data_IF_416070212074
#
_entry.id   IF_416070212074
#
_cell.length_a   1.000
_cell.length_b   1.000
_cell.length_c   1.000
_cell.angle_alpha   90.00
_cell.angle_beta   90.00
_cell.angle_gamma   90.00
#
_symmetry.space_group_name_H-M   'P 1'
#
loop_
_entity.id
_entity.type
_entity.pdbx_description
1 polymer ?
#
# COMPACT_ATOMS: atom_id res chain seq x y z
N UNK A 1 -18.49 13.13 -10.66
CA UNK A 1 -18.46 12.46 -9.50
C UNK A 1 -17.88 10.73 -9.30
N UNK A 2 -16.64 10.59 -9.47
CA UNK A 2 -15.85 9.27 -10.43
C UNK A 2 -16.62 8.36 -9.55
N UNK A 3 -17.35 7.47 -9.91
CA UNK A 3 -17.69 6.11 -9.24
C UNK A 3 -16.79 5.29 -9.56
N UNK A 4 -16.63 4.75 -8.28
CA UNK A 4 -14.94 3.49 -7.74
C UNK A 4 -15.41 2.52 -9.15
N UNK A 5 -14.59 2.00 -9.91
CA UNK A 5 -14.80 1.14 -11.01
C UNK A 5 -13.95 -0.55 -10.32
N UNK A 6 -14.13 -1.16 -10.06
CA UNK A 6 -13.63 -2.39 -9.86
C UNK A 6 -13.26 -3.41 -10.87
N UNK A 7 -11.95 -3.24 -11.31
CA UNK A 7 -11.37 -4.45 -12.19
C UNK A 7 -11.53 -5.88 -12.09
N UNK A 8 -11.88 -6.48 -10.76
CA UNK A 8 -11.78 -7.52 -10.40
C UNK A 8 -11.81 -9.01 -11.50
N UNK A 9 -12.67 -8.81 -12.79
CA UNK A 9 -12.96 -9.15 -13.98
C UNK A 9 -11.86 -9.22 -15.17
N UNK A 10 -10.96 -8.07 -14.47
CA UNK A 10 -10.13 -7.97 -15.61
C UNK A 10 -8.97 -9.16 -15.90
N UNK A 11 -8.64 -9.59 -17.11
CA UNK A 11 -7.94 -10.96 -17.19
C UNK A 11 -6.45 -10.62 -16.21
N UNK A 12 -5.96 -9.26 -16.07
CA UNK A 12 -4.99 -9.33 -14.98
C UNK A 12 -5.26 -9.71 -13.64
N UNK A 13 -6.15 -8.94 -13.18
CA UNK A 13 -7.05 -9.51 -11.76
C UNK A 13 -7.41 -11.03 -11.76
N UNK A 14 -7.74 -11.83 -12.44
CA UNK A 14 -8.16 -13.12 -12.16
C UNK A 14 -6.45 -13.60 -12.13
N UNK A 15 -5.71 -13.15 -12.78
CA UNK A 15 -4.35 -14.42 -12.47
C UNK A 15 -3.71 -13.76 -11.67
N UNK A 16 -4.09 -12.17 -10.97
CA UNK A 16 -3.43 -12.15 -9.66
C UNK A 16 -4.05 -12.84 -8.34
N UNK A 17 -5.17 -12.84 -8.65
CA UNK A 17 -5.89 -14.14 -7.52
C UNK A 17 -5.96 -15.66 -8.10
N UNK A 18 -5.66 -15.75 -9.30
CA UNK A 18 -4.74 -17.29 -9.24
C UNK A 18 -3.69 -17.39 -8.37
N UNK A 19 -3.15 -16.25 -8.65
CA UNK A 19 -1.13 -16.28 -7.86
C UNK A 19 -1.77 -15.93 -6.34
N UNK A 20 -2.69 -15.36 -5.27
CA UNK A 20 -2.81 -15.46 -4.44
C UNK A 20 -3.32 -16.49 -4.03
N UNK A 21 -3.91 -17.32 -4.62
CA UNK A 21 -5.04 -19.34 -4.40
C UNK A 21 -3.66 -20.26 -4.45
N UNK A 22 -2.69 -19.77 -5.23
CA UNK A 22 -1.55 -20.32 -5.01
C UNK A 22 -1.26 -21.20 -3.76
N UNK A 23 -1.43 -22.58 -3.49
CA UNK A 23 -0.64 -23.15 -2.04
C UNK A 23 0.12 -22.62 -1.26
N UNK A 24 1.38 -22.58 -2.39
CA UNK A 24 2.76 -22.32 -1.84
C UNK A 24 2.86 -20.55 -1.59
N UNK A 25 1.65 -20.15 -1.84
CA UNK A 25 1.34 -18.15 -1.75
C UNK A 25 1.46 -18.19 0.08
N UNK A 26 2.13 -17.85 0.61
CA UNK A 26 2.50 -17.60 2.00
C UNK A 26 1.33 -17.03 2.73
N UNK A 27 0.81 -15.99 2.36
CA UNK A 27 0.13 -14.88 2.74
C UNK A 27 -1.20 -15.07 3.24
N UNK A 28 -2.00 -15.60 4.48
CA UNK A 28 -3.02 -15.88 4.75
C UNK A 28 -4.03 -14.94 4.68
N UNK A 29 -3.61 -13.64 5.42
CA UNK A 29 -4.32 -12.23 5.30
C UNK A 29 -4.89 -12.28 3.81
N UNK A 30 -4.19 -12.29 2.71
CA UNK A 30 -4.98 -11.98 1.22
C UNK A 30 -5.45 -13.15 0.73
N UNK A 31 -5.36 -14.56 1.38
CA UNK A 31 -6.20 -15.74 0.99
C UNK A 31 -7.95 -15.25 1.61
N UNK A 32 -7.49 -14.75 2.61
CA UNK A 32 -8.98 -14.61 3.37
C UNK A 32 -9.30 -13.14 2.78
N UNK A 33 -8.54 -12.24 2.38
CA UNK A 33 -9.44 -11.22 1.80
C UNK A 33 -10.33 -11.45 0.74
N UNK A 34 -9.55 -12.35 -0.54
CA UNK A 34 -10.15 -12.90 -1.72
C UNK A 34 -11.00 -14.11 -1.40
N UNK A 35 -11.04 -14.52 -0.36
CA UNK A 35 -11.98 -15.92 -0.13
C UNK A 35 -13.41 -15.08 0.13
N UNK A 36 -13.73 -13.55 1.19
CA UNK A 36 -14.57 -13.40 1.57
C UNK A 36 -14.72 -11.61 0.50
N UNK A 37 -14.53 -11.81 -0.50
CA UNK A 37 -14.67 -11.10 -1.65
C UNK A 37 -14.38 -9.77 -1.21
N UNK A 38 -13.67 -9.38 -0.30
CA UNK A 38 -13.24 -7.83 0.46
C UNK A 38 -11.37 -7.53 -0.27
N UNK A 39 -10.71 -8.06 -1.29
CA UNK A 39 -10.10 -7.98 -2.16
C UNK A 39 -10.63 -7.15 -3.69
N UNK A 40 -10.70 -5.79 -3.38
CA UNK A 40 -10.95 -5.03 -4.41
C UNK A 40 -9.73 -4.76 -5.54
N UNK A 41 -10.09 -4.62 -6.70
CA UNK A 41 -8.83 -4.77 -7.71
C UNK A 41 -8.86 -3.37 -8.76
N UNK A 42 -8.42 -3.27 -8.90
CA UNK A 42 -7.78 -1.57 -10.05
C UNK A 42 -7.06 -2.23 -11.19
N UNK A 43 -6.84 -1.88 -12.20
CA UNK A 43 -5.68 -2.27 -13.18
C UNK A 43 -5.31 -1.20 -13.92
N UNK A 44 -4.62 -0.90 -13.56
CA UNK A 44 -3.77 0.94 -13.92
C UNK A 44 -3.08 0.36 -15.18
N UNK A 45 -2.01 1.49 -15.82
CA UNK A 45 -0.98 0.91 -17.00
C UNK A 45 0.00 0.98 -16.52
N UNK A 46 0.22 1.93 -16.33
CA UNK A 46 1.90 2.38 -16.15
C UNK A 46 2.46 2.71 -14.57
N UNK A 47 2.65 1.88 -13.82
CA UNK A 47 3.41 2.52 -12.37
C UNK A 47 3.70 3.70 -12.24
N UNK A 48 4.73 4.21 -13.59
CA UNK A 48 5.88 5.23 -13.23
C UNK A 48 4.99 6.66 -13.73
N UNK A 49 3.21 6.35 -14.06
CA UNK A 49 2.67 7.46 -14.68
C UNK A 49 1.59 7.84 -13.05
N UNK A 50 1.40 9.02 -12.83
CA UNK A 50 0.16 10.08 -12.55
C UNK A 50 -0.92 9.76 -12.76
N UNK A 51 -1.09 9.20 -13.97
CA UNK A 51 -2.48 9.55 -15.00
C UNK A 51 -3.49 8.45 -13.85
N UNK A 52 -3.45 7.26 -13.57
CA UNK A 52 -4.17 6.46 -13.10
C UNK A 52 -4.35 7.08 -11.29
N UNK A 53 -3.55 7.54 -10.93
CA UNK A 53 -3.94 8.42 -9.67
C UNK A 53 -5.25 8.68 -9.71
N UNK A 54 -6.32 9.37 -10.96
CA UNK A 54 -7.33 9.77 -10.94
C UNK A 54 -8.32 8.90 -10.80
N UNK A 55 -8.05 7.46 -10.12
CA UNK A 55 -9.05 6.63 -10.35
C UNK A 55 -8.22 5.58 -9.29
N UNK A 56 -7.49 5.54 -8.63
CA UNK A 56 -6.63 4.67 -7.53
C UNK A 56 -6.84 5.57 -6.33
N UNK A 57 -7.20 7.34 -6.38
CA UNK A 57 -7.23 7.77 -5.22
C UNK A 57 -8.88 7.58 -5.29
N UNK A 58 -10.15 8.04 -6.15
CA UNK A 58 -10.78 7.72 -5.46
C UNK A 58 -10.89 6.68 -4.71
N UNK A 59 -10.71 5.90 -5.52
CA UNK A 59 -10.79 3.79 -5.07
C UNK A 59 -10.34 3.36 -3.22
N UNK A 60 -8.93 4.92 -2.82
CA UNK A 60 -8.51 4.55 -1.50
C UNK A 60 -9.36 5.35 -1.05
N UNK A 61 -9.80 6.73 -1.14
CA UNK A 61 -10.96 7.24 -0.27
C UNK A 61 -12.35 5.79 0.06
N UNK A 62 -12.75 5.75 -1.43
CA UNK A 62 -14.04 4.35 -1.10
C UNK A 62 -13.64 3.23 -0.33
N UNK A 63 -12.47 3.28 -0.33
CA UNK A 63 -11.75 1.67 0.48
C UNK A 63 -12.12 2.36 2.42
N UNK A 64 -10.98 3.53 2.12
CA UNK A 64 -11.08 3.97 3.80
C UNK A 64 -12.80 4.58 4.36
N UNK A 65 -13.70 4.94 3.65
CA UNK A 65 -14.99 5.62 3.87
C UNK A 65 -15.93 4.31 4.49
N UNK A 66 -15.75 3.23 3.50
CA UNK A 66 -16.59 1.95 3.50
C UNK A 66 -16.52 1.49 5.02
N UNK A 67 -14.79 1.34 5.30
CA UNK A 67 -14.53 0.68 6.46
C UNK A 67 -14.72 1.65 7.79
N UNK A 68 -14.62 2.77 7.78
CA UNK A 68 -15.11 3.02 8.69
C UNK A 68 -16.19 3.48 9.00
N UNK A 69 -17.62 3.45 8.40
CA UNK A 69 -18.55 3.20 8.70
C UNK A 69 -18.98 1.70 9.07
N UNK A 70 -18.27 0.44 8.58
CA UNK A 70 -18.68 -0.71 8.93
C UNK A 70 -17.11 -1.36 8.83
N UNK A 71 -16.35 -1.49 9.92
CA UNK A 71 -14.87 -1.94 10.00
C UNK A 71 -15.17 -3.41 10.05
N UNK A 72 -14.70 -3.86 8.62
CA UNK A 72 -14.50 -5.42 8.58
C UNK A 72 -13.33 -5.98 8.02
N UNK A 73 -12.66 -7.08 8.74
CA UNK A 73 -11.00 -7.70 8.83
C UNK A 73 -11.03 -8.10 7.50
N UNK A 74 -9.69 -8.15 6.90
CA UNK A 74 -9.07 -8.61 5.96
C UNK A 74 -9.79 -7.57 4.20
N UNK A 75 -9.89 -6.54 4.44
CA UNK A 75 -10.40 -5.25 3.57
C UNK A 75 -8.86 -4.88 2.54
N UNK A 76 -8.73 -5.36 1.54
CA UNK A 76 -7.84 -4.48 0.75
C UNK A 76 -7.71 -3.82 -0.69
N UNK A 77 -6.93 -2.95 -1.09
CA UNK A 77 -7.43 -2.92 -2.48
C UNK A 77 -6.15 -2.82 -3.44
N UNK A 78 -5.68 -3.58 -4.52
CA UNK A 78 -4.62 -3.95 -5.07
C UNK A 78 -5.17 -3.48 -6.48
N UNK A 79 -3.89 -2.40 -6.27
CA UNK A 79 -3.73 -1.86 -7.95
C UNK A 79 -2.65 -2.46 -8.27
N UNK A 80 -2.71 -2.83 -9.71
CA UNK A 80 -2.23 -3.72 -10.83
C UNK A 80 -1.96 -2.99 -11.96
N UNK A 81 -0.35 -3.31 -12.68
CA UNK A 81 -0.09 -2.14 -13.41
C UNK A 81 0.21 -3.24 -14.94
N UNK A 82 0.08 -2.80 -16.17
CA UNK A 82 -0.17 -3.80 -17.35
C UNK A 82 1.31 -3.95 -17.63
N UNK A 83 2.08 -2.66 -17.54
CA UNK A 83 3.25 -2.47 -18.09
C UNK A 83 3.99 -3.13 -16.96
N UNK A 84 5.31 -4.18 -17.35
CA UNK A 84 5.85 -4.78 -16.91
C UNK A 84 7.14 -4.03 -15.81
N UNK A 85 7.42 -3.17 -17.08
CA UNK A 85 8.56 -1.99 -17.19
C UNK A 85 10.09 -2.73 -16.71
N UNK A 86 10.10 -4.20 -16.57
CA UNK A 86 11.14 -4.85 -15.98
C UNK A 86 12.20 -3.83 -14.81
N UNK A 87 11.50 -3.56 -13.84
CA UNK A 87 12.25 -2.74 -12.82
C UNK A 87 12.79 -3.94 -12.21
N UNK A 88 14.02 -3.49 -11.54
CA UNK A 88 14.57 -4.13 -10.36
C UNK A 88 14.09 -3.21 -9.21
N UNK A 89 14.70 -3.76 -8.55
CA UNK A 89 14.26 -3.81 -6.80
C UNK A 89 14.10 -2.09 -6.25
N UNK A 90 15.62 -1.53 -6.89
CA UNK A 90 15.11 -0.26 -6.22
C UNK A 90 14.82 0.86 -7.35
N UNK A 91 14.49 0.23 -8.77
CA UNK A 91 13.79 1.49 -9.24
C UNK A 91 12.72 0.99 -9.10
N UNK A 92 11.70 -0.30 -8.60
CA UNK A 92 10.66 -0.08 -7.96
C UNK A 92 10.08 0.31 -6.69
N UNK A 93 11.13 0.52 -5.71
CA UNK A 93 11.49 1.20 -4.92
C UNK A 93 10.85 2.23 -5.19
N UNK A 94 11.69 3.26 -6.40
CA UNK A 94 11.68 4.26 -6.20
C UNK A 94 9.96 4.87 -6.80
N UNK A 95 10.13 3.92 -8.00
CA UNK A 95 8.21 4.23 -8.92
C UNK A 95 7.45 4.31 -7.39
N UNK A 96 7.79 3.15 -6.28
CA UNK A 96 6.42 3.10 -5.56
C UNK A 96 6.46 4.47 -4.53
N UNK A 97 7.63 4.77 -4.16
CA UNK A 97 7.79 5.72 -3.18
C UNK A 97 7.21 7.17 -4.02
N UNK A 98 7.05 7.63 -5.45
CA UNK A 98 7.07 8.57 -6.21
C UNK A 98 5.20 8.23 -6.06
N UNK A 99 4.88 7.38 -6.49
CA UNK A 99 2.85 7.37 -6.58
C UNK A 99 2.85 7.24 -4.71
N UNK A 100 2.99 7.15 -4.02
CA UNK A 100 2.82 7.03 -2.60
C UNK A 100 2.67 8.56 -2.48
N UNK A 101 3.90 9.25 -2.80
CA UNK A 101 4.02 10.92 -2.67
C UNK A 101 2.78 11.75 -3.74
N UNK A 102 2.94 11.35 -4.66
CA UNK A 102 1.72 11.56 -5.42
C UNK A 102 0.13 11.37 -5.31
N UNK A 103 0.02 10.61 -4.35
CA UNK A 103 -1.57 9.88 -3.71
C UNK A 103 -1.55 10.96 -2.79
N UNK A 104 -0.21 11.09 -1.94
CA UNK A 104 -0.08 11.70 -0.43
C UNK A 104 -0.62 13.57 -0.66
N UNK A 105 -0.25 13.66 -1.72
CA UNK A 105 -0.34 15.04 -2.22
C UNK A 105 -1.45 15.30 -2.46
N UNK A 106 -2.08 14.74 -3.18
CA UNK A 106 -3.98 14.71 -3.62
C UNK A 106 -4.74 14.49 -2.68
N UNK A 107 -4.12 13.73 -1.53
CA UNK A 107 -5.27 12.82 -0.17
C UNK A 107 -4.99 14.50 0.44
N UNK A 108 -3.95 15.38 1.04
CA UNK A 108 -3.40 16.65 1.63
C UNK A 108 -4.42 17.46 0.72
N UNK A 109 -4.31 18.38 -0.49
CA UNK A 109 -5.04 19.01 -1.30
C UNK A 109 -6.63 18.49 -1.58
N UNK A 110 -7.07 17.78 -1.08
CA UNK A 110 -8.38 17.66 -0.99
C UNK A 110 -9.22 17.59 0.57
N UNK A 111 -8.28 18.08 1.84
CA UNK A 111 -8.07 18.48 3.02
C UNK A 111 -8.72 17.17 3.89
N UNK A 112 -8.27 15.72 3.21
CA UNK A 112 -8.66 14.67 3.96
C UNK A 112 -8.01 14.80 5.52
N UNK A 113 -8.69 14.09 6.91
CA UNK A 113 -7.53 14.04 7.69
C UNK A 113 -6.51 13.31 7.56
N UNK A 114 -5.36 13.23 8.65
CA UNK A 114 -4.48 11.75 8.66
C UNK A 114 -5.58 11.15 9.68
N UNK A 115 -5.06 9.99 9.42
CA UNK A 115 -5.39 9.22 10.88
C UNK A 115 -4.54 9.39 12.30
N UNK A 116 -5.35 9.86 13.15
CA UNK A 116 -4.31 10.12 14.16
C UNK A 116 -4.20 8.67 15.07
N UNK A 117 -3.97 7.79 14.71
CA UNK A 117 -3.65 6.23 15.56
C UNK A 117 -2.30 6.42 14.90
N UNK A 118 -1.93 7.23 13.71
CA UNK A 118 -0.44 6.84 13.48
C UNK A 118 0.53 7.84 12.85
N UNK A 119 1.53 7.42 12.87
CA UNK A 119 2.57 8.95 12.44
C UNK A 119 2.09 9.08 11.35
N UNK A 120 3.00 10.13 10.72
CA UNK A 120 2.94 10.58 9.42
C UNK A 120 4.54 10.88 9.27
N UNK A 121 5.33 10.73 10.20
CA UNK A 121 6.91 10.84 9.87
C UNK A 121 7.55 9.17 9.39
N UNK A 122 7.82 8.97 8.51
CA UNK A 122 8.62 7.85 7.63
C UNK A 122 9.71 7.32 8.80
N UNK A 123 10.43 8.15 9.51
CA UNK A 123 11.56 7.92 10.47
C UNK A 123 11.19 7.07 11.87
N UNK A 124 9.59 7.42 11.93
CA UNK A 124 8.54 6.85 13.10
C UNK A 124 8.44 5.24 13.56
N UNK A 125 8.71 4.40 14.09
CA UNK A 125 8.86 3.16 14.42
C UNK A 125 7.06 3.05 14.05
N UNK A 126 6.10 4.05 14.63
CA UNK A 126 4.76 4.00 14.23
C UNK A 126 3.80 4.39 13.43
N UNK A 127 4.52 4.78 11.71
CA UNK A 127 4.27 5.65 11.22
C UNK A 127 3.74 4.62 9.99
N UNK A 128 2.56 5.24 9.17
CA UNK A 128 1.98 4.41 8.45
C UNK A 128 1.40 5.87 7.46
N UNK A 129 1.66 5.36 6.07
CA UNK A 129 1.02 6.22 5.22
C UNK A 129 -0.89 6.43 5.69
N UNK A 130 -1.14 7.18 5.22
CA UNK A 130 -2.83 7.78 5.68
C UNK A 130 -3.72 8.37 4.54
N UNK A 131 -4.49 7.76 3.78
CA UNK A 131 -5.40 8.67 3.26
C UNK A 131 -7.37 8.26 3.83
N UNK A 132 -7.42 9.69 3.47
CA UNK A 132 -9.29 9.84 3.39
C UNK A 132 -9.57 9.60 5.25
N UNK A 133 -8.37 9.72 6.06
CA UNK A 133 -8.46 9.27 7.25
C UNK A 133 -8.33 8.12 8.01
N UNK A 134 -8.16 6.99 7.25
CA UNK A 134 -7.58 5.87 7.36
C UNK A 134 -6.13 5.64 7.37
N UNK A 135 -6.01 5.49 8.04
CA UNK A 135 -4.08 4.35 7.65
C UNK A 135 -4.05 2.89 7.17
N UNK A 136 -2.66 3.32 6.34
CA UNK A 136 -2.75 2.14 5.03
C UNK A 136 -1.10 1.64 5.04
N UNK A 137 -1.14 0.28 5.33
CA UNK A 137 0.38 -0.85 5.16
C UNK A 137 0.02 -0.95 4.00
N UNK A 138 1.13 -0.74 2.91
CA UNK A 138 1.34 -0.91 1.60
C UNK A 138 2.54 -1.72 1.12
N UNK A 139 2.03 -3.21 0.26
CA UNK A 139 2.98 -4.06 0.31
C UNK A 139 3.12 -4.13 -1.58
N UNK A 140 4.27 -3.55 -1.92
CA UNK A 140 4.52 -3.84 -3.05
C UNK A 140 4.88 -5.48 -3.78
N UNK A 141 4.72 -5.65 -4.48
CA UNK A 141 5.04 -6.49 -5.45
C UNK A 141 5.39 -6.31 -7.24
N UNK A 142 6.72 -6.90 -7.52
CA UNK A 142 6.83 -6.94 -9.10
C UNK A 142 8.55 -8.37 -9.40
N UNK A 143 7.99 -8.40 -10.46
CA UNK A 143 8.53 -9.69 -11.45
C UNK A 143 9.74 -10.39 -10.58
N UNK A 144 10.91 -9.44 -10.48
CA UNK A 144 12.28 -9.04 -10.44
C UNK A 144 12.15 -9.00 -8.74
N UNK A 145 11.36 -9.53 -7.74
CA UNK A 145 11.22 -8.79 -6.06
C UNK A 145 12.35 -10.20 -5.78
N UNK A 146 13.32 -10.02 -4.94
CA UNK A 146 14.04 -10.89 -4.19
C UNK A 146 13.75 -12.12 -3.44
N UNK A 147 12.46 -11.49 -2.68
CA UNK A 147 11.00 -12.37 -1.88
C UNK A 147 10.70 -13.73 -2.94
N UNK A 148 10.58 -14.67 -3.12
CA UNK A 148 9.40 -14.84 -3.93
C UNK A 148 8.29 -14.45 -3.89
N UNK A 149 7.60 -15.04 -2.28
CA UNK A 149 6.15 -14.47 -1.96
C UNK A 149 5.69 -12.78 -2.81
N UNK A 150 6.62 -11.99 -2.94
CA UNK A 150 6.66 -10.56 -3.70
C UNK A 150 6.50 -11.09 -5.27
N UNK A 151 6.81 -11.72 -5.93
CA UNK A 151 6.91 -12.12 -7.49
C UNK A 151 5.78 -12.75 -8.26
N UNK A 152 4.89 -11.48 -7.82
CA UNK A 152 4.08 -11.36 -9.43
C UNK A 152 4.27 -11.08 -10.30
N UNK A 153 3.89 -11.23 -11.46
CA UNK A 153 3.93 -11.38 -13.14
C UNK A 153 3.80 -9.97 -13.53
N UNK A 154 3.63 -8.98 -12.65
CA UNK A 154 3.25 -7.53 -13.30
C UNK A 154 3.94 -7.08 -11.64
N UNK A 155 3.87 -5.21 -12.14
CA UNK A 155 3.87 -4.41 -10.44
C UNK A 155 2.39 -4.55 -10.07
N UNK A 156 2.41 -4.37 -9.04
CA UNK A 156 1.56 -4.45 -7.66
C UNK A 156 1.64 -3.72 -6.70
N UNK A 157 0.73 -2.78 -6.28
CA UNK A 157 0.39 -2.14 -4.79
C UNK A 157 -0.64 -2.68 -4.41
N UNK A 158 -0.39 -3.13 -3.09
CA UNK A 158 -1.82 -3.62 -2.40
C UNK A 158 -1.78 -2.92 -0.72
N UNK A 159 -2.69 -2.07 -1.11
CA UNK A 159 -3.17 -1.43 0.30
C UNK A 159 -3.99 -1.94 1.22
N UNK A 160 -3.52 -1.94 2.25
CA UNK A 160 -4.60 -2.71 3.35
C UNK A 160 -4.54 -1.96 4.61
N UNK A 161 -5.86 -1.87 5.61
CA UNK A 161 -6.08 -1.12 6.71
C UNK A 161 -5.12 -1.06 7.44
N UNK A 162 -4.33 -0.09 7.96
CA UNK A 162 -3.73 -0.82 8.98
C UNK A 162 -4.06 -1.07 10.32
N UNK A 163 -5.56 -0.42 10.81
CA UNK A 163 -6.28 -1.14 11.68
C UNK A 163 -7.10 -2.59 11.78
N UNK A 164 -6.83 -3.15 10.65
CA UNK A 164 -7.51 -4.43 10.71
C UNK A 164 -6.30 -5.53 11.69
N UNK A 165 -5.03 -5.28 11.64
CA UNK A 165 -3.92 -5.66 12.05
C UNK A 165 -3.85 -5.51 13.98
N UNK A 166 -4.73 -4.15 13.97
CA UNK A 166 -4.66 -3.91 15.25
C UNK A 166 -5.55 -4.65 16.04
N UNK A 167 -7.11 -4.43 15.22
CA UNK A 167 -7.82 -5.65 16.24
C UNK A 167 -7.44 -7.47 15.74
N UNK A 168 -6.98 -7.51 14.73
CA UNK A 168 -6.29 -9.00 15.12
C UNK A 168 -5.24 -9.40 16.31
N UNK A 169 -4.69 -8.32 16.32
CA UNK A 169 -3.87 -8.45 18.06
C UNK A 169 -4.59 -8.44 19.25
N UNK A 170 -5.81 -7.30 19.62
CA UNK A 170 -6.49 -7.06 20.14
C UNK A 170 -7.36 -8.75 20.41
N UNK A 171 -7.66 -9.15 19.30
CA UNK A 171 -8.54 -10.58 19.35
C UNK A 171 -7.41 -11.72 19.73
N UNK A 172 -5.94 -11.59 19.76
CA UNK A 172 -5.15 -12.50 20.27
C UNK A 172 -4.79 -13.33 19.08
N UNK A 173 -5.04 -13.43 17.92
CA UNK A 173 -4.96 -14.00 16.54
C UNK A 173 -3.99 -14.04 15.92
N UNK A 174 -3.43 -12.82 16.04
CA UNK A 174 -2.56 -11.81 15.35
C UNK A 174 -1.14 -12.82 14.79
N UNK A 175 -0.69 -13.23 16.52
CA UNK A 175 0.22 -14.29 16.30
C UNK A 175 0.56 -15.17 15.75
N UNK A 176 -0.14 -16.40 16.19
CA UNK A 176 -1.05 -17.40 15.27
C UNK A 176 -0.66 -16.94 13.97
N UNK A 177 -1.58 -15.87 13.41
CA UNK A 177 -1.56 -15.97 11.93
C UNK A 177 -0.08 -15.40 11.50
N UNK A 178 0.61 -14.55 11.96
CA UNK A 178 2.42 -14.31 11.55
C UNK A 178 3.14 -15.09 11.90
N UNK A 179 3.06 -16.46 13.23
CA UNK A 179 3.64 -17.76 12.90
C UNK A 179 3.20 -18.67 11.56
N UNK A 180 2.04 -18.36 11.14
CA UNK A 180 1.91 -19.80 10.37
C UNK A 180 2.20 -19.03 8.87
N UNK A 181 2.33 -17.41 8.60
CA UNK A 181 2.91 -16.97 7.51
C UNK A 181 4.52 -17.01 7.49
N UNK A 182 5.02 -16.72 8.61
CA UNK A 182 6.69 -17.27 8.59
C UNK A 182 6.82 -18.34 8.10
N UNK A 183 6.10 -19.44 9.08
CA UNK A 183 6.05 -21.32 8.35
C UNK A 183 6.49 -21.17 7.00
N UNK A 184 5.35 -20.89 6.37
CA UNK A 184 5.04 -20.75 4.87
C UNK A 184 6.25 -20.14 4.23
N UNK A 185 6.10 -18.99 4.57
CA UNK A 185 7.31 -17.94 4.17
C UNK A 185 8.88 -18.38 3.96
N UNK A 186 9.13 -19.42 5.43
CA UNK A 186 10.65 -20.02 5.36
C UNK A 186 10.33 -21.27 4.17
N UNK A 187 9.45 -22.02 4.39
CA UNK A 187 9.04 -22.92 3.42
C UNK A 187 9.55 -22.44 1.66
N UNK A 188 9.02 -21.58 1.42
CA UNK A 188 9.05 -20.64 0.03
C UNK A 188 10.08 -19.97 -0.22
N UNK A 189 10.62 -19.38 0.87
CA UNK A 189 12.03 -18.71 -0.12
C UNK A 189 12.96 -18.98 0.76
N UNK A 190 13.33 -20.36 1.73
CA UNK A 190 14.49 -20.79 2.49
C UNK A 190 14.98 -19.83 3.95
N UNK A 191 14.24 -18.60 4.23
CA UNK A 191 14.38 -18.03 5.39
C UNK A 191 13.39 -17.13 5.57
N UNK A 192 13.75 -16.73 6.79
CA UNK A 192 12.33 -16.27 7.20
C UNK A 192 12.65 -14.43 7.30
N UNK A 193 11.23 -14.12 6.31
CA UNK A 193 10.99 -12.35 5.58
C UNK A 193 11.91 -11.18 7.10
N UNK A 194 12.85 -10.78 6.80
CA UNK A 194 13.05 -9.96 7.82
C UNK A 194 11.90 -8.69 8.11
N UNK A 195 11.06 -8.74 7.51
CA UNK A 195 9.99 -7.45 7.46
C UNK A 195 8.69 -7.72 8.00
N UNK A 196 9.24 -9.20 8.62
CA UNK A 196 8.09 -9.55 9.40
C UNK A 196 7.92 -9.75 11.18
N UNK A 197 8.84 -8.86 11.45
CA UNK A 197 9.64 -8.37 12.51
C UNK A 197 8.91 -7.57 13.68
N UNK A 198 8.34 -7.93 14.70
CA UNK A 198 7.72 -7.51 15.61
C UNK A 198 7.26 -5.81 15.22
N UNK A 199 6.04 -5.49 15.32
CA UNK A 199 5.71 -4.61 15.19
C UNK A 199 6.31 -3.38 16.33
N UNK A 200 6.07 -1.97 15.61
CA UNK A 200 7.24 -0.93 16.62
C UNK A 200 8.59 -0.65 17.16
N UNK A 201 9.37 -1.61 15.91
CA UNK A 201 10.82 -1.69 16.64
C UNK A 201 12.02 -1.06 15.19
N UNK A 202 10.96 -1.04 14.31
CA UNK A 202 11.44 -0.13 12.68
C UNK A 202 10.09 0.33 12.34
N UNK A 203 10.48 1.67 11.98
CA UNK A 203 9.52 2.23 10.82
C UNK A 203 8.78 1.24 9.70
N UNK A 204 7.54 0.77 9.84
CA UNK A 204 6.75 0.43 8.39
C UNK A 204 7.45 0.55 6.91
N UNK A 205 7.78 1.75 6.99
CA UNK A 205 8.69 2.14 5.77
C UNK A 205 9.57 1.43 5.04
N UNK A 206 10.46 1.30 5.39
CA UNK A 206 10.81 0.11 5.57
C UNK A 206 10.81 -1.14 4.50
N UNK A 207 9.70 -1.44 4.67
CA UNK A 207 8.83 -2.75 4.09
C UNK A 207 8.23 -2.65 2.94
N UNK A 208 7.73 -1.42 2.89
CA UNK A 208 6.54 -1.74 1.96
C UNK A 208 6.92 -2.16 0.27
N UNK A 209 8.86 -1.74 0.15
CA UNK A 209 9.59 -2.18 -1.40
C UNK A 209 9.45 -3.64 -1.26
N UNK A 210 9.70 -4.06 -0.12
CA UNK A 210 9.79 -5.39 -0.06
C UNK A 210 11.62 -5.86 -0.37
N UNK A 211 12.48 -4.70 -0.59
CA UNK A 211 13.67 -4.80 -0.83
C UNK A 211 14.06 -4.88 0.38
N UNK A 212 15.24 -5.53 0.60
CA UNK A 212 16.18 -5.82 1.77
C UNK A 212 17.34 -4.45 1.96
N UNK A 213 16.82 -3.64 2.84
CA UNK A 213 17.89 -2.11 3.23
C UNK A 213 18.49 -2.08 3.96
N UNK A 214 19.80 -1.53 4.22
CA UNK A 214 20.65 -1.49 4.98
C UNK A 214 20.41 -0.25 6.40
N UNK A 215 20.99 -0.24 7.66
CA UNK A 215 20.69 0.32 8.34
C UNK A 215 20.57 1.59 7.81
N UNK A 216 21.63 2.67 7.02
CA UNK A 216 21.52 3.91 6.66
C UNK A 216 20.57 4.03 5.87
N UNK A 217 19.79 3.22 4.84
CA UNK A 217 18.40 3.83 4.20
C UNK A 217 17.71 4.26 4.78
N UNK A 218 17.22 5.36 4.12
CA UNK A 218 16.63 6.64 4.41
C UNK A 218 15.30 6.67 3.34
N UNK A 219 13.93 6.97 4.08
CA UNK A 219 12.80 6.98 3.25
C UNK A 219 12.75 8.12 2.30
N UNK A 220 12.51 8.42 0.97
CA UNK A 220 12.59 8.84 0.04
C UNK A 220 11.18 9.85 0.07
N UNK A 221 10.00 9.86 0.75
CA UNK A 221 9.16 9.98 1.13
C UNK A 221 8.85 11.46 1.81
N UNK A 222 8.66 12.56 1.29
CA UNK A 222 8.98 13.82 1.92
C UNK A 222 7.14 14.08 3.10
N UNK A 223 6.55 13.12 3.11
CA UNK A 223 5.57 12.95 3.73
C UNK A 223 4.15 13.92 3.22
N UNK A 224 3.15 14.28 3.98
CA UNK A 224 2.50 15.23 3.96
C UNK A 224 2.98 16.88 4.13
N UNK A 225 3.28 18.03 3.08
CA UNK A 225 3.52 18.98 2.84
C UNK A 225 2.35 19.71 3.74
N UNK A 226 2.30 20.90 4.57
CA UNK A 226 1.23 21.37 4.89
C UNK A 226 0.80 22.62 3.73
N UNK A 227 0.01 22.25 3.20
CA UNK A 227 -0.80 23.28 2.33
C UNK A 227 -0.90 24.32 2.13
N UNK A 228 -0.21 24.97 3.55
CA UNK A 228 0.08 26.30 4.01
C UNK A 228 1.10 27.03 2.76
N UNK A 229 1.81 26.04 2.20
CA UNK A 229 3.05 26.65 1.05
C UNK A 229 2.01 26.93 -0.62
N UNK A 230 0.65 26.44 -0.28
CA UNK A 230 0.26 26.42 -1.97
C UNK A 230 -1.20 27.39 -1.72
N UNK A 231 -1.22 28.42 -1.01
CA UNK A 231 -2.23 29.44 -0.58
C UNK A 231 -1.21 30.30 -0.90
N UNK A 232 -1.66 30.55 -2.47
CA UNK A 232 -1.92 31.98 -2.98
C UNK A 232 -0.97 32.57 -4.35
N UNK A 233 -1.37 31.68 -5.72
CA UNK A 233 -0.96 32.11 -6.60
C UNK A 233 -1.15 33.41 -7.17
N UNK A 234 -2.13 34.07 -6.37
CA UNK A 234 -2.86 35.51 -7.07
C UNK A 234 -2.59 36.87 -6.33
N UNK A 235 -1.65 36.55 -5.02
CA UNK A 235 -1.52 37.92 -4.10
C UNK A 235 -0.41 39.00 -5.17
N UNK A 236 0.05 38.22 -6.10
CA UNK A 236 0.68 39.67 -7.43
C UNK A 236 0.33 39.96 -8.35
N UNK A 237 -1.04 40.17 -8.32
CA UNK A 237 -1.89 40.98 -9.24
C UNK A 237 -2.68 42.17 -9.03
N UNK A 238 -1.86 42.84 -7.84
CA UNK A 238 -3.17 43.86 -8.30
C UNK A 238 -2.50 45.40 -7.20
N UNK A 239 -2.00 45.90 -8.49
CA UNK A 239 -1.15 47.05 -7.83
C UNK A 239 -0.70 47.80 -9.34
N UNK A 240 -1.24 48.18 -10.19
CA UNK A 240 -0.67 49.77 -11.06
C UNK A 240 -2.49 49.75 -10.92
N UNK A 241 -2.20 51.08 -10.94
CA UNK A 241 -2.67 52.55 -11.33
C UNK A 241 -2.04 53.05 -12.08
#
# INVERSE_FOLDING_TARGET
MYSPAFDNDHPLARRFASFIRDEHFPCVGAKSALAKSQLRILVGRDMRSAWDDLRIYPTLLDLAWSYARAPTLFQSLAVLFEEDSGFDEEEFEACLWERLESLTHKDAWHGQPLDRRVSADPGDPHFSLSFGGEAFFVVGLHPRASRPARRFERPALVFNLHDQFEQLRAQGVYDKMRDTIIKRDVALAGDANPMLARHGTTSEARQYSGRAVGADWVCPFSGRTDGAAMRDPLRGRTERS
#
